data_IF_923251891466
#
_entry.id   IF_923251891466
#
_cell.length_a   1.000
_cell.length_b   1.000
_cell.length_c   1.000
_cell.angle_alpha   90.00
_cell.angle_beta   90.00
_cell.angle_gamma   90.00
#
_symmetry.space_group_name_H-M   'P 1'
#
loop_
_entity.id
_entity.type
_entity.pdbx_description
1 polymer ?
#
# COMPACT_ATOMS: atom_id res chain seq x y z
N UNK A 1 -36.20 25.63 22.80
CA UNK A 1 -35.50 24.36 21.94
C UNK A 1 -34.45 23.51 22.23
N UNK A 2 -35.02 22.51 22.92
CA UNK A 2 -34.59 22.07 23.80
C UNK A 2 -32.57 21.24 22.94
N UNK A 3 -32.02 21.39 23.61
CA UNK A 3 -30.25 21.05 23.17
C UNK A 3 -30.42 19.44 22.15
N UNK A 4 -31.07 19.11 23.66
CA UNK A 4 -31.27 17.19 22.99
C UNK A 4 -31.66 16.77 21.25
N UNK A 5 -32.64 18.17 21.03
CA UNK A 5 -33.77 17.55 19.72
C UNK A 5 -33.14 18.23 18.82
N UNK A 6 -31.64 18.82 19.07
CA UNK A 6 -31.05 18.96 17.57
C UNK A 6 -30.19 17.87 16.62
N UNK A 7 -30.57 18.13 15.58
CA UNK A 7 -30.69 16.67 14.80
C UNK A 7 -28.82 16.56 14.68
N UNK A 8 -27.91 17.42 15.09
CA UNK A 8 -26.83 17.34 14.65
C UNK A 8 -26.08 16.49 16.59
N UNK A 9 -26.96 16.59 17.52
CA UNK A 9 -26.16 15.85 18.34
C UNK A 9 -27.16 14.59 18.30
N UNK A 10 -28.57 14.35 18.06
CA UNK A 10 -28.68 12.84 17.64
C UNK A 10 -28.26 12.36 16.69
N UNK A 11 -27.98 13.03 16.02
CA UNK A 11 -26.54 12.64 14.52
C UNK A 11 -25.56 11.89 15.15
N UNK A 12 -24.78 12.96 15.88
CA UNK A 12 -23.58 12.65 16.56
C UNK A 12 -23.51 11.35 17.52
N UNK A 13 -24.98 11.35 18.74
CA UNK A 13 -24.87 10.18 19.67
C UNK A 13 -25.44 8.80 18.64
N UNK A 14 -26.13 9.00 17.08
CA UNK A 14 -26.85 7.77 16.81
C UNK A 14 -25.11 7.17 15.88
N UNK A 15 -24.45 8.34 15.66
CA UNK A 15 -22.95 7.94 15.23
C UNK A 15 -22.04 6.85 15.74
N UNK A 16 -21.85 7.61 17.42
CA UNK A 16 -20.72 7.13 18.62
C UNK A 16 -21.52 5.72 18.84
N UNK A 17 -23.36 5.51 18.69
CA UNK A 17 -23.26 4.25 19.10
C UNK A 17 -23.54 3.07 17.86
N UNK A 18 -23.10 3.91 16.82
CA UNK A 18 -22.57 3.03 15.74
C UNK A 18 -21.56 2.50 15.50
N UNK A 19 -20.69 2.73 16.62
CA UNK A 19 -19.01 3.00 16.58
C UNK A 19 -18.53 1.90 17.73
N UNK A 20 -19.84 1.32 18.53
CA UNK A 20 -19.13 0.12 19.07
C UNK A 20 -18.62 -0.98 18.11
N UNK A 21 -17.50 -1.29 18.98
CA UNK A 21 -16.21 -1.41 17.96
C UNK A 21 -16.58 -3.06 17.90
N UNK A 22 -17.49 -3.79 16.71
CA UNK A 22 -17.17 -5.04 16.30
C UNK A 22 -15.80 -5.35 16.34
N UNK A 23 -15.73 -6.66 17.21
CA UNK A 23 -14.67 -7.36 17.36
C UNK A 23 -14.41 -8.40 16.08
N UNK A 24 -13.89 -8.66 15.05
CA UNK A 24 -13.91 -9.32 13.78
C UNK A 24 -14.21 -11.09 13.91
N UNK A 25 -14.73 -11.38 13.31
CA UNK A 25 -14.35 -13.07 13.25
C UNK A 25 -13.35 -13.76 12.55
N UNK A 26 -13.17 -14.79 12.85
CA UNK A 26 -11.64 -15.09 12.66
C UNK A 26 -11.49 -15.34 11.21
N UNK A 27 -12.59 -15.40 10.48
CA UNK A 27 -13.13 -15.47 8.84
C UNK A 27 -12.86 -14.55 8.46
N UNK A 28 -13.00 -13.09 9.21
CA UNK A 28 -12.92 -11.86 8.37
C UNK A 28 -11.32 -11.60 8.76
N UNK A 29 -10.34 -11.49 9.71
CA UNK A 29 -9.72 -11.75 9.73
C UNK A 29 -8.46 -12.75 8.87
N UNK A 30 -9.15 -13.81 8.63
CA UNK A 30 -8.41 -14.87 7.45
C UNK A 30 -8.04 -14.10 6.70
N UNK A 31 -6.56 -13.83 5.28
CA UNK A 31 -6.42 -13.91 4.65
C UNK A 31 -6.02 -14.88 3.42
N UNK A 32 -5.20 -14.28 2.49
CA UNK A 32 -4.79 -15.48 1.20
C UNK A 32 -3.63 -15.54 0.79
N UNK A 33 -2.53 -16.55 0.79
CA UNK A 33 -1.11 -16.65 0.00
C UNK A 33 -1.27 -15.68 -0.97
N UNK A 34 -0.48 -15.14 -0.74
CA UNK A 34 -0.34 -13.62 -1.56
C UNK A 34 1.14 -14.89 -3.21
N UNK A 35 1.51 -15.45 -2.43
CA UNK A 35 2.32 -16.38 -3.58
C UNK A 35 1.40 -16.56 -4.84
N UNK A 36 0.44 -16.58 -4.65
CA UNK A 36 -0.68 -17.15 -5.80
C UNK A 36 -0.77 -15.98 -7.05
N UNK A 37 -0.54 -14.84 -6.42
CA UNK A 37 -0.44 -13.79 -7.67
C UNK A 37 0.99 -13.52 -8.32
N UNK A 38 2.20 -13.76 -7.16
CA UNK A 38 3.15 -13.61 -7.86
C UNK A 38 3.47 -14.79 -8.69
N UNK A 39 3.05 -16.05 -8.51
CA UNK A 39 2.58 -17.01 -9.47
C UNK A 39 2.28 -16.68 -10.87
N UNK A 40 0.85 -15.86 -10.92
CA UNK A 40 -0.20 -15.00 -11.94
C UNK A 40 0.81 -14.56 -12.59
N UNK A 41 1.81 -13.44 -11.94
CA UNK A 41 2.45 -12.13 -12.73
C UNK A 41 3.67 -13.06 -13.57
N UNK A 42 4.37 -14.50 -12.80
CA UNK A 42 5.20 -15.09 -13.27
C UNK A 42 4.85 -16.10 -14.72
N UNK A 43 3.94 -16.36 -14.35
CA UNK A 43 3.42 -17.30 -15.58
C UNK A 43 2.38 -16.97 -16.31
N UNK A 44 1.63 -15.81 -16.43
CA UNK A 44 0.65 -14.75 -16.96
C UNK A 44 1.05 -13.55 -17.57
N UNK A 45 1.66 -13.07 -17.04
CA UNK A 45 2.41 -11.85 -17.15
C UNK A 45 3.75 -11.83 -17.76
N UNK A 46 4.42 -12.99 -18.36
CA UNK A 46 5.99 -12.98 -18.61
C UNK A 46 5.65 -13.94 -19.66
N UNK A 47 6.44 -13.30 -21.20
CA UNK A 47 7.66 -12.29 -20.99
C UNK A 47 7.47 -10.94 -21.11
N UNK A 48 7.93 -10.00 -20.66
CA UNK A 48 7.50 -8.32 -20.22
C UNK A 48 7.12 -7.94 -21.75
N UNK A 49 8.05 -8.43 -22.97
CA UNK A 49 8.55 -7.88 -23.95
C UNK A 49 6.95 -8.39 -25.13
N UNK A 50 6.67 -9.22 -24.32
CA UNK A 50 5.26 -9.73 -25.78
C UNK A 50 4.01 -9.12 -25.01
N UNK A 51 4.11 -8.24 -24.05
CA UNK A 51 2.90 -8.03 -23.43
C UNK A 51 2.11 -6.71 -23.96
N UNK A 52 1.01 -6.93 -23.69
CA UNK A 52 -0.01 -5.66 -24.52
C UNK A 52 0.01 -4.52 -23.56
N UNK A 53 -0.23 -3.70 -23.95
CA UNK A 53 -0.41 -2.29 -22.99
C UNK A 53 -1.12 -2.39 -22.17
N UNK A 54 -2.29 -3.07 -22.05
CA UNK A 54 -3.30 -3.04 -21.23
C UNK A 54 -2.73 -4.26 -19.96
N UNK A 55 -2.14 -5.36 -20.93
CA UNK A 55 -1.15 -6.32 -20.14
C UNK A 55 -0.49 -5.78 -19.01
N UNK A 56 0.48 -4.79 -19.46
CA UNK A 56 1.64 -4.25 -19.00
C UNK A 56 0.86 -3.24 -18.01
N UNK A 57 0.00 -2.49 -18.29
CA UNK A 57 -1.18 -1.46 -16.86
C UNK A 57 -1.30 -2.61 -16.08
N UNK A 58 -1.96 -3.37 -16.15
CA UNK A 58 -2.23 -4.46 -15.01
C UNK A 58 -1.00 -5.20 -14.20
N UNK A 59 -0.12 -5.45 -15.09
CA UNK A 59 1.43 -5.75 -14.34
C UNK A 59 2.37 -4.71 -13.37
N UNK A 60 2.24 -3.55 -13.84
CA UNK A 60 2.75 -2.68 -12.81
C UNK A 60 1.66 -2.44 -11.92
N UNK A 61 0.55 -2.45 -11.81
CA UNK A 61 -0.91 -2.14 -10.75
C UNK A 61 -0.55 -3.35 -9.83
N UNK A 62 -0.73 -4.54 -9.88
CA UNK A 62 0.08 -5.43 -9.20
C UNK A 62 0.78 -5.57 -8.19
N UNK A 63 2.28 -5.00 -8.92
CA UNK A 63 3.49 -5.30 -8.45
C UNK A 63 3.95 -3.85 -7.51
N UNK A 64 3.34 -2.98 -7.79
CA UNK A 64 3.26 -1.63 -7.02
C UNK A 64 2.08 -1.76 -5.66
N UNK A 65 1.03 -2.87 -6.24
CA UNK A 65 0.06 -3.07 -4.74
C UNK A 65 0.66 -3.80 -4.08
N UNK A 66 1.62 -4.98 -4.47
CA UNK A 66 1.84 -5.91 -3.63
C UNK A 66 3.33 -5.40 -2.86
N UNK A 67 3.79 -4.48 -3.52
CA UNK A 67 5.63 -3.77 -2.95
C UNK A 67 5.29 -2.67 -2.03
N UNK A 68 4.02 -1.74 -2.44
CA UNK A 68 3.53 -0.71 -1.09
C UNK A 68 2.37 -1.30 -0.31
N UNK A 69 1.98 -1.89 -0.77
CA UNK A 69 0.60 -2.50 -0.03
C UNK A 69 -0.59 -1.30 0.25
N UNK A 70 -0.88 -0.34 -0.74
CA UNK A 70 -1.26 0.46 -1.31
C UNK A 70 -2.98 -0.12 -1.96
N UNK A 71 -3.55 0.91 -1.30
CA UNK A 71 -5.01 0.16 -2.27
C UNK A 71 -5.31 0.82 -3.24
N UNK A 72 -5.99 -0.18 -4.25
CA UNK A 72 -5.92 -0.41 -6.04
C UNK A 72 -6.71 0.86 -6.00
N UNK A 73 -7.88 1.23 -5.43
CA UNK A 73 -8.79 2.17 -5.73
C UNK A 73 -8.07 3.69 -5.24
N UNK A 74 -7.83 4.00 -4.34
CA UNK A 74 -7.48 5.32 -3.53
C UNK A 74 -6.39 6.34 -3.13
N UNK A 75 -5.25 4.83 -3.33
CA UNK A 75 -4.04 5.54 -3.54
C UNK A 75 -3.48 5.07 -4.80
N UNK A 76 -3.43 3.86 -5.49
CA UNK A 76 -2.49 3.71 -6.75
C UNK A 76 -3.54 4.27 -7.78
N UNK A 77 -4.90 4.42 -7.95
CA UNK A 77 -5.71 4.35 -8.64
C UNK A 77 -6.43 6.62 -8.43
N UNK A 78 -5.59 7.07 -7.97
CA UNK A 78 -5.05 8.58 -7.70
C UNK A 78 -3.72 8.86 -7.81
N UNK A 79 -2.48 8.66 -8.59
CA UNK A 79 -1.51 8.56 -8.63
C UNK A 79 -1.05 9.39 -9.94
N UNK A 80 -0.34 10.41 -10.23
CA UNK A 80 -0.23 10.78 -11.36
C UNK A 80 1.10 10.87 -11.51
N UNK A 81 1.83 11.18 -12.73
CA UNK A 81 3.18 11.25 -13.20
C UNK A 81 4.02 12.67 -11.94
N UNK A 82 3.45 13.39 -11.68
CA UNK A 82 4.30 14.47 -11.09
C UNK A 82 4.32 14.07 -9.21
N UNK A 83 3.69 12.83 -9.23
CA UNK A 83 4.10 11.83 -7.88
C UNK A 83 5.21 10.92 -7.87
N UNK A 84 5.40 10.72 -9.04
CA UNK A 84 6.46 9.84 -8.60
C UNK A 84 8.14 10.48 -9.13
N UNK A 85 9.06 10.26 -8.17
CA UNK A 85 10.08 10.85 -8.39
C UNK A 85 11.13 9.82 -8.74
N UNK A 86 11.99 10.22 -9.98
CA UNK A 86 13.36 8.86 -9.60
C UNK A 86 14.38 9.47 -9.34
N UNK A 87 14.94 8.58 -8.35
CA UNK A 87 16.33 8.71 -8.17
C UNK A 87 17.62 8.19 -9.29
N UNK A 88 18.47 9.16 -9.33
CA UNK A 88 19.09 8.52 -10.89
C UNK A 88 20.77 8.38 -10.04
N UNK A 89 21.64 7.28 -10.19
CA UNK A 89 22.89 6.69 -9.91
C UNK A 89 23.57 7.61 -10.37
N UNK A 90 25.02 7.74 -10.00
CA UNK A 90 25.64 8.87 -10.45
C UNK A 90 26.10 8.59 -12.53
N UNK A 91 25.80 7.58 -12.97
CA UNK A 91 25.87 6.97 -14.35
C UNK A 91 24.75 7.55 -14.77
N UNK A 92 23.79 7.65 -14.24
CA UNK A 92 22.70 8.60 -14.86
C UNK A 92 21.52 7.74 -15.29
N UNK A 93 21.68 6.18 -14.77
CA UNK A 93 20.35 5.14 -14.57
C UNK A 93 19.51 5.42 -13.33
N UNK A 94 18.42 4.80 -13.80
CA UNK A 94 17.42 5.15 -12.37
C UNK A 94 17.98 4.15 -10.90
N UNK A 95 18.20 4.85 -9.67
CA UNK A 95 18.75 3.76 -8.99
C UNK A 95 17.60 3.45 -7.88
N UNK A 96 16.87 4.33 -8.01
CA UNK A 96 15.21 3.95 -7.14
C UNK A 96 14.43 5.31 -7.87
N UNK A 97 12.62 4.73 -7.40
CA UNK A 97 11.81 5.46 -7.74
C UNK A 97 10.77 5.85 -6.34
N UNK A 98 11.05 6.93 -5.97
CA UNK A 98 9.68 7.43 -4.96
C UNK A 98 8.39 7.75 -5.45
N UNK A 99 7.73 7.54 -4.80
CA UNK A 99 5.94 7.68 -5.26
C UNK A 99 5.18 8.23 -3.79
N UNK A 100 4.72 9.55 -3.99
CA UNK A 100 3.98 10.19 -2.98
C UNK A 100 2.50 9.94 -3.55
N UNK A 101 1.75 9.52 -2.53
CA UNK A 101 0.46 9.20 -2.82
C UNK A 101 -0.32 10.70 -1.77
N UNK A 102 -0.35 11.69 -2.88
CA UNK A 102 -0.66 13.03 -1.95
C UNK A 102 -2.26 12.90 -1.45
N UNK A 103 -3.03 12.71 -1.89
CA UNK A 103 -4.90 12.19 -1.36
C UNK A 103 -5.01 11.11 -0.97
N UNK A 104 -4.20 10.44 -0.17
CA UNK A 104 -4.55 8.95 0.40
C UNK A 104 -5.94 8.77 1.08
N UNK A 105 -7.07 7.83 1.35
CA UNK A 105 -7.97 7.99 2.02
C UNK A 105 -8.19 8.21 3.19
N UNK A 106 -6.94 7.47 3.82
CA UNK A 106 -6.88 7.65 5.20
C UNK A 106 -5.37 8.28 5.88
N UNK A 107 -4.99 9.33 6.70
CA UNK A 107 -3.95 9.60 7.11
C UNK A 107 -3.20 10.95 6.19
N UNK A 108 -2.45 10.98 6.34
CA UNK A 108 -1.15 11.99 6.00
C UNK A 108 -0.77 11.23 4.44
N UNK A 109 0.26 12.38 3.94
CA UNK A 109 0.64 12.07 2.58
C UNK A 109 1.69 10.67 2.45
N UNK A 110 1.38 9.64 1.88
CA UNK A 110 2.27 8.68 1.64
C UNK A 110 3.43 8.30 1.17
N UNK A 111 4.44 8.28 1.51
CA UNK A 111 5.76 7.83 0.71
C UNK A 111 6.02 6.50 0.34
N UNK A 112 6.47 6.28 -0.43
CA UNK A 112 7.32 4.96 -0.53
C UNK A 112 8.35 5.13 -1.24
N UNK A 113 9.94 4.34 -1.15
CA UNK A 113 10.72 3.99 -2.18
C UNK A 113 11.11 2.62 -2.40
N UNK A 114 10.89 2.50 -4.14
CA UNK A 114 11.21 0.89 -4.72
C UNK A 114 12.53 0.93 -5.17
N UNK A 115 13.59 0.09 -4.76
CA UNK A 115 14.38 -0.44 -6.10
C UNK A 115 14.29 -1.07 -6.87
N UNK A 116 15.50 -1.38 -7.75
CA UNK A 116 15.52 -2.28 -8.93
C UNK A 116 15.68 -3.64 -8.31
N UNK A 117 14.82 -4.37 -9.18
CA UNK A 117 14.59 -5.91 -9.08
C UNK A 117 15.53 -6.57 -10.16
N UNK A 118 16.39 -7.60 -9.49
CA UNK A 118 17.41 -8.67 -10.48
C UNK A 118 16.56 -9.52 -11.25
N UNK A 119 15.46 -9.35 -11.47
CA UNK A 119 14.26 -10.39 -12.28
C UNK A 119 13.94 -9.39 -13.31
N UNK A 120 14.49 -9.20 -14.49
CA UNK A 120 14.10 -8.38 -15.57
C UNK A 120 12.35 -8.60 -16.08
N UNK A 121 11.71 -9.81 -16.22
CA UNK A 121 10.58 -10.43 -16.12
C UNK A 121 9.86 -10.00 -14.71
N UNK A 122 10.40 -9.47 -13.69
CA UNK A 122 9.71 -8.47 -12.88
C UNK A 122 9.62 -7.38 -12.62
N UNK A 123 10.29 -6.75 -13.49
CA UNK A 123 10.78 -5.20 -14.27
C UNK A 123 9.37 -4.23 -14.88
N UNK A 124 8.70 -3.75 -14.91
CA UNK A 124 8.51 -3.07 -16.14
C UNK A 124 8.83 -2.60 -16.86
N UNK A 125 8.96 -2.57 -17.93
CA UNK A 125 9.20 -1.28 -18.99
C UNK A 125 8.14 -0.58 -19.55
N UNK A 126 7.37 0.41 -18.68
CA UNK A 126 6.19 1.02 -19.21
C UNK A 126 6.18 2.21 -19.67
N UNK A 127 5.41 3.39 -20.76
CA UNK A 127 4.88 4.23 -21.14
C UNK A 127 3.60 4.34 -20.49
N UNK A 128 3.62 5.91 -20.67
CA UNK A 128 2.20 6.28 -19.56
C UNK A 128 0.90 5.85 -20.08
N UNK A 129 0.01 5.89 -18.68
CA UNK A 129 -0.90 4.71 -19.17
C UNK A 129 -2.21 5.83 -19.07
N UNK A 130 -3.76 5.38 -19.34
CA UNK A 130 -4.71 6.08 -19.03
C UNK A 130 -5.53 5.41 -18.29
N UNK A 131 -6.11 6.25 -17.16
CA UNK A 131 -6.83 5.43 -15.99
C UNK A 131 -8.14 4.77 -16.36
N UNK A 132 -8.17 3.54 -16.64
CA UNK A 132 -9.73 2.69 -16.19
C UNK A 132 -9.55 1.55 -14.65
N UNK A 133 -10.98 1.56 -14.54
CA UNK A 133 -11.02 1.55 -12.78
C UNK A 133 -9.92 0.03 -12.20
N UNK A 134 -9.01 0.94 -11.72
CA UNK A 134 -7.49 0.01 -11.47
C UNK A 134 -8.14 -1.49 -10.55
N UNK A 135 -8.80 -1.31 -9.28
CA UNK A 135 -9.90 -1.66 -8.76
C UNK A 135 -10.58 -3.17 -9.32
N UNK A 136 -10.92 -2.96 -10.52
CA UNK A 136 -12.10 -3.64 -11.69
C UNK A 136 -10.42 -4.57 -11.62
N UNK A 137 -9.76 -3.98 -12.55
CA UNK A 137 -8.92 -5.14 -13.22
C UNK A 137 -8.23 -5.73 -12.14
N UNK A 138 -7.87 -5.33 -10.94
CA UNK A 138 -7.05 -5.84 -9.59
C UNK A 138 -7.83 -7.20 -9.40
N UNK A 139 -9.11 -7.05 -9.69
CA UNK A 139 -10.47 -7.98 -9.15
C UNK A 139 -10.27 -9.10 -10.27
N UNK A 140 -10.44 -8.80 -11.40
CA UNK A 140 -9.92 -9.59 -12.44
C UNK A 140 -8.84 -10.38 -11.95
N UNK A 141 -7.85 -9.64 -11.98
CA UNK A 141 -6.39 -10.32 -12.26
C UNK A 141 -6.72 -11.39 -10.80
N UNK A 142 -7.12 -11.17 -9.75
CA UNK A 142 -7.45 -12.22 -8.44
C UNK A 142 -7.97 -13.32 -8.87
N UNK A 143 -9.35 -13.05 -9.71
CA UNK A 143 -9.82 -14.14 -10.30
C UNK A 143 -9.29 -14.86 -10.92
N UNK A 144 -8.74 -14.92 -12.15
CA UNK A 144 -7.85 -15.32 -12.99
C UNK A 144 -6.54 -16.25 -12.50
N UNK A 145 -6.68 -15.53 -11.04
CA UNK A 145 -5.56 -16.22 -10.42
C UNK A 145 -5.59 -17.15 -9.77
N UNK A 146 -7.56 -17.86 -9.41
CA UNK A 146 -7.93 -18.73 -8.64
C UNK A 146 -8.16 -18.22 -7.31
N UNK A 147 -8.29 -16.68 -7.25
CA UNK A 147 -8.83 -16.48 -6.08
C UNK A 147 -10.26 -16.26 -5.95
N UNK A 148 -10.96 -16.45 -4.51
CA UNK A 148 -12.29 -16.37 -4.35
C UNK A 148 -12.45 -14.88 -4.53
N UNK A 149 -12.88 -13.88 -5.16
CA UNK A 149 -13.31 -12.45 -4.99
C UNK A 149 -15.12 -12.44 -4.43
N UNK A 150 -15.69 -13.40 -4.01
CA UNK A 150 -16.49 -13.47 -3.49
C UNK A 150 -16.35 -13.33 -1.64
N UNK A 151 -15.11 -13.71 -1.59
CA UNK A 151 -14.61 -13.53 -0.13
C UNK A 151 -13.57 -12.38 0.02
N UNK A 152 -12.75 -12.44 -1.24
CA UNK A 152 -11.74 -11.10 -1.30
C UNK A 152 -11.74 -10.28 -2.24
N UNK A 153 -11.86 -8.92 -1.75
CA UNK A 153 -11.53 -7.96 -2.77
C UNK A 153 -10.57 -7.36 -3.04
N UNK A 154 -10.09 -6.57 -3.54
CA UNK A 154 -8.90 -5.86 -4.23
C UNK A 154 -8.11 -5.29 -3.48
N UNK A 155 -8.47 -4.19 -2.06
CA UNK A 155 -7.92 -4.02 -0.70
C UNK A 155 -6.93 -5.05 -0.28
N UNK A 156 -7.58 -6.56 -0.40
CA UNK A 156 -7.15 -7.39 0.39
C UNK A 156 -5.75 -7.94 0.25
N UNK A 157 -5.19 -7.42 -0.99
CA UNK A 157 -3.85 -7.56 -1.68
C UNK A 157 -2.77 -7.13 -0.14
N UNK A 158 -3.37 -5.59 -0.01
CA UNK A 158 -2.81 -5.16 0.78
C UNK A 158 -2.49 -6.57 2.64
N UNK A 159 -3.65 -6.83 2.85
CA UNK A 159 -3.17 -7.72 4.24
C UNK A 159 -2.25 -9.22 4.05
N UNK A 160 -2.87 -9.49 2.22
CA UNK A 160 -2.18 -11.12 2.22
C UNK A 160 -0.17 -10.94 1.87
N UNK A 161 0.17 -9.22 1.73
CA UNK A 161 1.74 -8.93 1.33
C UNK A 161 2.11 -8.41 2.62
N UNK A 162 1.21 -8.11 3.64
CA UNK A 162 1.42 -7.56 4.70
C UNK A 162 1.60 -8.72 5.75
N UNK A 163 0.73 -10.23 5.76
CA UNK A 163 1.00 -11.26 6.16
C UNK A 163 2.81 -12.14 5.75
N UNK A 164 2.76 -12.02 4.75
CA UNK A 164 3.67 -12.12 3.93
C UNK A 164 5.35 -12.19 4.29
N UNK A 165 5.13 -10.52 4.39
CA UNK A 165 6.27 -9.98 5.41
C UNK A 165 6.80 -10.14 6.75
N UNK A 166 5.62 -10.18 7.42
CA UNK A 166 6.01 -11.00 9.04
C UNK A 166 6.46 -12.15 8.68
N UNK A 167 6.13 -13.33 8.00
CA UNK A 167 6.36 -14.74 7.73
C UNK A 167 7.73 -15.02 7.42
N UNK A 168 8.41 -13.63 6.71
CA UNK A 168 9.46 -13.91 5.74
C UNK A 168 10.62 -13.10 6.84
N UNK A 169 9.84 -13.13 8.24
CA UNK A 169 10.93 -12.48 9.42
C UNK A 169 11.08 -10.94 9.35
N UNK A 170 10.11 -10.07 8.72
CA UNK A 170 10.69 -8.56 8.91
C UNK A 170 10.10 -8.30 10.16
N UNK A 171 10.16 -7.01 10.35
CA UNK A 171 9.67 -6.11 11.90
C UNK A 171 8.25 -5.36 11.56
N UNK A 172 7.61 -5.39 12.31
CA UNK A 172 6.41 -4.63 12.16
C UNK A 172 6.67 -3.23 11.79
N UNK A 173 7.65 -2.36 12.40
CA UNK A 173 8.42 -1.52 12.56
C UNK A 173 8.94 -1.08 11.12
N UNK A 174 10.05 -1.83 10.17
CA UNK A 174 9.91 -1.61 9.05
C UNK A 174 9.16 -1.86 8.05
N UNK A 175 7.59 -2.52 8.25
CA UNK A 175 6.81 -2.08 7.83
C UNK A 175 5.63 -0.95 7.86
N UNK A 176 5.85 -0.71 8.69
CA UNK A 176 5.46 1.21 8.93
C UNK A 176 6.16 2.09 8.10
N UNK A 177 7.72 1.87 7.50
CA UNK A 177 8.17 3.04 6.44
C UNK A 177 7.26 2.53 5.01
N UNK A 178 6.08 3.57 5.17
CA UNK A 178 5.17 4.07 4.43
C UNK A 178 5.56 5.63 5.51
N UNK A 179 6.33 6.23 4.66
CA UNK A 179 6.56 7.69 5.29
C UNK A 179 5.54 7.85 5.33
N UNK A 180 4.47 8.21 6.64
CA UNK A 180 3.80 9.18 7.05
C UNK A 180 4.50 10.47 7.42
N UNK A 181 4.22 11.61 6.25
CA UNK A 181 4.91 13.17 7.20
C UNK A 181 3.84 13.67 7.61
N UNK A 182 3.07 13.14 8.86
CA UNK A 182 2.87 13.18 10.16
C UNK A 182 2.35 12.71 11.31
N UNK A 183 4.00 13.28 11.41
CA UNK A 183 3.92 13.43 13.42
C UNK A 183 4.33 12.15 13.59
N UNK A 184 5.62 11.70 14.63
CA UNK A 184 5.84 11.08 15.34
C UNK A 184 4.40 10.77 16.45
N UNK A 185 4.15 9.77 17.10
CA UNK A 185 2.86 8.93 17.67
C UNK A 185 3.87 8.82 18.51
N UNK A 186 4.23 9.87 19.62
CA UNK A 186 4.77 9.67 21.12
C UNK A 186 4.10 8.23 21.59
N UNK A 187 5.15 7.42 21.84
CA UNK A 187 4.90 6.05 22.65
C UNK A 187 3.90 6.33 23.49
N UNK A 188 2.69 5.51 23.60
CA UNK A 188 1.46 5.63 24.53
C UNK A 188 2.24 4.63 25.60
N UNK A 189 3.08 4.43 26.62
CA UNK A 189 3.54 4.31 27.65
C UNK A 189 1.92 4.42 28.65
N UNK A 190 1.21 3.95 29.43
CA UNK A 190 0.22 4.35 30.07
C UNK A 190 1.06 5.17 31.16
N UNK A 191 1.01 6.40 31.25
CA UNK A 191 1.42 7.23 32.30
C UNK A 191 1.35 8.38 32.08
N UNK A 192 0.57 8.90 33.19
CA UNK A 192 0.22 10.52 33.34
C UNK A 192 1.35 11.02 33.96
N UNK A 193 1.15 12.25 33.00
CA UNK A 193 1.92 13.92 32.98
C UNK A 193 2.34 14.64 32.30
N UNK A 194 1.98 15.95 32.21
CA UNK A 194 1.89 17.13 31.38
C UNK A 194 3.66 17.13 31.43
N UNK A 195 4.45 17.86 30.57
CA UNK A 195 4.43 19.11 30.22
C UNK A 195 5.40 19.61 28.91
N UNK A 196 5.26 20.62 28.75
CA UNK A 196 5.80 21.91 27.59
C UNK A 196 7.31 21.91 27.40
N UNK A 197 7.82 21.30 25.89
CA UNK A 197 9.32 21.78 25.23
C UNK A 197 9.19 21.25 23.70
N UNK A 198 9.54 22.54 22.92
CA UNK A 198 9.29 21.63 21.67
C UNK A 198 11.15 22.27 21.26
N UNK A 199 11.73 21.09 20.91
CA UNK A 199 13.21 21.11 20.55
C UNK A 199 12.76 20.43 19.04
N UNK A 200 13.47 21.58 17.86
CA UNK A 200 13.76 21.04 16.27
C UNK A 200 14.99 20.05 16.16
N UNK A 201 14.50 18.81 15.80
CA UNK A 201 15.74 17.86 15.12
C UNK A 201 15.57 17.62 13.97
N UNK A 202 16.47 17.99 12.87
CA UNK A 202 16.87 17.28 11.77
C UNK A 202 16.70 16.12 11.59
N UNK A 203 15.73 15.75 10.94
CA UNK A 203 16.28 13.63 9.98
C UNK A 203 16.78 13.63 9.11
N UNK A 204 18.33 12.50 8.77
CA UNK A 204 18.79 11.94 7.72
C UNK A 204 17.48 10.79 7.52
N UNK A 205 18.30 10.89 5.75
CA UNK A 205 17.36 9.74 5.14
C UNK A 205 17.85 8.37 5.03
N UNK A 206 17.58 7.39 6.11
CA UNK A 206 18.80 5.90 5.91
C UNK A 206 17.45 5.30 4.84
N UNK A 207 18.70 4.66 3.77
CA UNK A 207 17.65 4.06 3.03
C UNK A 207 18.42 2.55 3.27
N UNK A 208 17.44 2.01 3.37
CA UNK A 208 17.31 0.58 3.85
C UNK A 208 17.86 -0.40 2.65
N UNK A 209 19.56 -1.35 2.83
CA UNK A 209 20.00 -1.61 1.67
C UNK A 209 19.39 -3.50 0.93
N UNK A 210 18.66 -3.80 1.87
CA UNK A 210 17.56 -4.93 1.64
C UNK A 210 16.24 -4.05 1.45
N UNK A 211 15.09 -3.96 0.59
CA UNK A 211 13.90 -3.56 0.28
C UNK A 211 12.80 -4.59 0.83
N UNK A 212 12.00 -5.12 1.91
CA UNK A 212 11.60 -6.15 2.38
C UNK A 212 10.61 -6.92 1.26
N UNK A 213 10.31 -6.41 -0.03
CA UNK A 213 8.96 -6.64 -0.78
C UNK A 213 9.91 -7.69 -2.04
N UNK A 214 11.58 -7.37 -2.14
CA UNK A 214 12.39 -8.22 -2.62
C UNK A 214 12.13 -9.63 -2.30
N UNK A 215 11.98 -9.80 -1.59
CA UNK A 215 11.88 -11.53 -0.89
C UNK A 215 10.65 -12.20 -1.25
N UNK A 216 9.49 -11.44 -1.49
CA UNK A 216 7.89 -11.41 -2.44
C UNK A 216 8.30 -12.00 -3.60
N UNK A 217 9.06 -11.84 -4.41
CA UNK A 217 9.48 -12.07 -5.48
C UNK A 217 10.17 -12.67 -5.78
N UNK A 218 11.68 -13.04 -4.78
CA UNK A 218 12.33 -14.00 -5.12
C UNK A 218 12.06 -15.22 -4.85
#
# INVERSE_FOLDING_TARGET
MEIAEQTMIKDLFASKRRSEVKIPSEKQLATWNIGILVDYVKTKLSPTVTLSLEQLQLKTILLLCMSTMWRPRSDIGRLQYRDIIFKKDDTGGTSSVRIHSRNPKEGPVKSTILGELSDEDMCTNSTSVKPTTVANWVKTAMAEAGIDTKDYQAHSIRAASSTKAVELGHSIQEERITFDVGVEETKIGLGTTTNTQVDETTTENVIHPNPWYKRIFG
#
